data_IF_793283180559
#
_entry.id   IF_793283180559
#
_cell.length_a   1.000
_cell.length_b   1.000
_cell.length_c   1.000
_cell.angle_alpha   90.00
_cell.angle_beta   90.00
_cell.angle_gamma   90.00
#
_symmetry.space_group_name_H-M   'P 1'
#
loop_
_entity.id
_entity.type
_entity.pdbx_description
1 polymer ?
#
# COMPACT_ATOMS: atom_id res chain seq x y z
N UNK A 1 23.12 31.56 -34.67
CA UNK A 1 22.80 30.60 -34.03
C UNK A 1 21.55 30.89 -33.30
N UNK A 2 20.82 29.17 -33.49
CA UNK A 2 19.13 29.58 -33.17
C UNK A 2 19.23 28.51 -32.15
N UNK A 3 18.78 29.07 -30.86
CA UNK A 3 18.67 28.16 -29.79
C UNK A 3 17.12 27.28 -29.62
N UNK A 4 17.25 26.53 -29.49
CA UNK A 4 16.51 25.44 -29.83
C UNK A 4 15.88 24.54 -28.37
N UNK A 5 14.69 25.40 -27.73
CA UNK A 5 14.07 25.50 -26.63
C UNK A 5 13.19 24.09 -26.69
N UNK A 6 13.77 22.93 -25.98
CA UNK A 6 13.12 21.85 -26.20
C UNK A 6 12.21 21.76 -25.28
N UNK A 7 10.76 22.29 -25.59
CA UNK A 7 9.69 21.69 -24.54
C UNK A 7 9.53 20.10 -24.06
N UNK A 8 10.09 19.95 -22.80
CA UNK A 8 9.65 18.75 -22.46
C UNK A 8 7.98 18.68 -21.84
N UNK A 9 7.54 18.64 -23.02
CA UNK A 9 6.22 17.86 -22.12
C UNK A 9 6.06 17.16 -21.23
N UNK A 10 5.39 17.31 -20.29
CA UNK A 10 5.16 16.71 -19.29
C UNK A 10 4.30 15.25 -20.12
N UNK A 11 5.30 14.72 -19.76
CA UNK A 11 4.48 13.10 -19.92
C UNK A 11 3.42 12.81 -18.86
N UNK A 12 2.29 12.92 -19.44
CA UNK A 12 0.95 12.32 -18.74
C UNK A 12 1.44 11.40 -17.22
N UNK A 13 1.51 11.03 -16.39
CA UNK A 13 2.03 10.27 -15.41
C UNK A 13 0.23 9.42 -15.06
N UNK A 14 0.38 8.60 -16.77
CA UNK A 14 -0.40 7.38 -16.69
C UNK A 14 0.19 5.91 -16.05
N UNK A 15 -0.25 5.53 -15.14
CA UNK A 15 0.62 4.19 -14.69
C UNK A 15 0.68 3.05 -16.08
N UNK A 16 1.97 2.24 -15.57
CA UNK A 16 1.77 1.11 -16.99
C UNK A 16 1.11 -0.29 -16.67
N UNK A 17 0.28 -0.45 -17.13
CA UNK A 17 -0.29 -2.06 -17.03
C UNK A 17 1.10 -2.72 -16.70
N UNK A 18 1.11 -3.97 -15.80
CA UNK A 18 1.86 -4.77 -15.34
C UNK A 18 1.40 -5.99 -15.13
N UNK A 19 1.68 -7.44 -15.45
CA UNK A 19 1.20 -9.01 -14.97
C UNK A 19 2.54 -9.62 -14.13
N UNK A 20 2.48 -10.12 -13.19
CA UNK A 20 3.14 -10.80 -12.60
C UNK A 20 2.36 -11.72 -11.99
N UNK A 21 3.48 -13.41 -11.64
CA UNK A 21 2.50 -14.51 -10.91
C UNK A 21 2.27 -14.06 -9.35
N UNK A 22 1.35 -14.74 -8.97
CA UNK A 22 1.16 -15.14 -7.18
C UNK A 22 2.17 -16.36 -6.89
N UNK A 23 2.72 -16.40 -5.73
CA UNK A 23 3.55 -17.57 -5.10
C UNK A 23 2.73 -19.07 -5.70
N UNK A 24 1.47 -19.26 -6.24
CA UNK A 24 1.09 -20.48 -6.54
C UNK A 24 0.76 -20.46 -8.15
N UNK A 25 1.57 -19.36 -8.84
CA UNK A 25 1.45 -19.51 -10.11
C UNK A 25 0.55 -18.36 -10.87
N UNK A 26 -0.99 -18.12 -10.39
CA UNK A 26 -1.95 -17.42 -10.58
C UNK A 26 -1.27 -16.07 -11.02
N UNK A 27 -1.56 -16.01 -12.38
CA UNK A 27 -1.63 -14.38 -12.84
C UNK A 27 -2.26 -12.85 -12.30
N UNK A 28 -1.51 -12.28 -11.82
CA UNK A 28 -2.02 -11.03 -11.30
C UNK A 28 -1.95 -9.81 -12.23
N UNK A 29 -2.37 -8.99 -11.62
CA UNK A 29 -2.88 -7.73 -12.85
C UNK A 29 -2.03 -6.48 -11.53
N UNK A 30 -1.56 -5.44 -11.92
CA UNK A 30 -1.17 -4.12 -11.39
C UNK A 30 -0.59 -3.20 -12.49
N UNK A 31 -1.06 -2.01 -11.63
CA UNK A 31 -0.41 -0.80 -12.67
C UNK A 31 0.67 -0.04 -11.78
N UNK A 32 1.89 0.18 -12.66
CA UNK A 32 2.90 0.20 -12.07
C UNK A 32 3.17 2.14 -12.43
N UNK A 33 3.70 2.48 -11.79
CA UNK A 33 3.78 4.24 -11.30
C UNK A 33 5.12 4.60 -11.07
N UNK A 34 5.99 4.64 -12.09
CA UNK A 34 7.64 4.87 -11.90
C UNK A 34 8.19 6.07 -11.32
N UNK A 35 8.56 6.57 -10.56
CA UNK A 35 9.45 7.50 -10.09
C UNK A 35 10.11 8.06 -11.17
N UNK A 36 10.14 8.86 -11.56
CA UNK A 36 10.98 10.16 -12.55
C UNK A 36 12.39 9.74 -12.59
N UNK A 37 12.90 10.09 -11.01
CA UNK A 37 14.35 10.07 -10.77
C UNK A 37 14.99 7.97 -10.35
N UNK A 38 15.87 7.76 -10.58
CA UNK A 38 15.71 5.95 -10.21
C UNK A 38 16.92 5.43 -9.95
N UNK A 39 17.32 4.71 -8.86
CA UNK A 39 16.16 3.63 -8.14
C UNK A 39 15.99 4.86 -7.14
N UNK A 40 14.73 4.39 -7.20
CA UNK A 40 13.49 4.96 -5.91
C UNK A 40 12.96 3.48 -4.81
N UNK A 41 12.37 4.39 -3.64
CA UNK A 41 11.42 3.83 -3.14
C UNK A 41 10.76 3.17 -3.64
N UNK A 42 9.64 2.28 -3.42
CA UNK A 42 8.83 1.33 -3.39
C UNK A 42 7.63 1.15 -2.69
N UNK A 43 6.31 1.35 -3.14
CA UNK A 43 5.56 0.83 -2.85
C UNK A 43 4.62 0.24 -3.29
N UNK A 44 3.68 -1.28 -2.67
CA UNK A 44 2.47 -1.67 -3.24
C UNK A 44 1.33 -1.36 -2.67
N UNK A 45 0.08 -0.95 -3.33
CA UNK A 45 -1.21 -0.61 -2.42
C UNK A 45 -2.07 -1.29 -2.93
N UNK A 46 -2.71 -1.66 -1.67
CA UNK A 46 -3.58 -3.07 -1.60
C UNK A 46 -5.30 -2.81 -1.50
N UNK A 47 -6.28 -2.82 -2.51
CA UNK A 47 -7.55 -2.63 -2.56
C UNK A 47 -8.31 -3.40 -1.39
N UNK A 48 -9.19 -2.69 -1.30
CA UNK A 48 -9.88 -3.60 -0.13
C UNK A 48 -11.02 -4.45 -1.22
N UNK A 49 -11.61 -5.39 -0.12
CA UNK A 49 -12.50 -6.70 -0.79
C UNK A 49 -13.73 -5.67 -1.95
N UNK A 50 -13.88 -6.98 -3.21
CA UNK A 50 -14.89 -6.38 -4.24
C UNK A 50 -14.41 -5.15 -4.77
N UNK A 51 -13.18 -4.55 -4.23
CA UNK A 51 -12.61 -3.41 -5.40
C UNK A 51 -11.50 -4.05 -6.35
N UNK A 52 -10.79 -2.97 -6.56
CA UNK A 52 -9.60 -3.26 -7.64
C UNK A 52 -8.73 -1.83 -7.77
N UNK A 53 -7.35 -2.15 -7.97
CA UNK A 53 -6.24 -1.43 -8.12
C UNK A 53 -6.22 -0.06 -8.86
N UNK A 54 -7.79 0.61 -9.11
CA UNK A 54 -8.16 2.05 -9.64
C UNK A 54 -8.76 2.73 -8.54
N UNK A 55 -8.81 2.10 -7.28
CA UNK A 55 -9.42 2.75 -5.92
C UNK A 55 -8.04 3.75 -5.67
N UNK A 56 -6.58 3.13 -6.01
CA UNK A 56 -5.43 4.14 -5.48
C UNK A 56 -4.88 4.77 -6.59
N UNK A 57 -5.26 5.46 -7.92
CA UNK A 57 -4.61 5.81 -8.60
C UNK A 57 -4.54 7.26 -8.64
N UNK A 58 -5.29 7.84 -7.98
CA UNK A 58 -5.22 9.64 -7.62
C UNK A 58 -3.71 9.32 -6.18
N UNK A 59 -3.59 8.38 -5.21
CA UNK A 59 -2.70 8.48 -4.32
C UNK A 59 -1.24 7.83 -4.90
N UNK A 60 -1.62 7.12 -6.24
CA UNK A 60 -0.40 6.21 -6.63
C UNK A 60 0.22 7.57 -7.47
N UNK A 61 -0.34 8.45 -8.41
CA UNK A 61 -0.02 9.57 -9.01
C UNK A 61 0.82 10.28 -7.51
N UNK A 62 0.60 10.53 -6.71
CA UNK A 62 0.84 11.90 -5.23
C UNK A 62 2.26 10.72 -4.77
N UNK A 63 2.35 9.30 -4.45
CA UNK A 63 3.51 8.94 -4.08
C UNK A 63 5.01 8.69 -5.78
N UNK A 64 4.20 9.04 -6.92
CA UNK A 64 5.06 8.75 -7.84
C UNK A 64 5.94 10.69 -7.87
N UNK A 65 4.31 11.48 -7.73
CA UNK A 65 4.68 12.84 -7.61
C UNK A 65 6.05 13.01 -5.96
N UNK A 66 5.63 11.97 -5.31
CA UNK A 66 6.83 12.63 -4.10
C UNK A 66 8.31 11.33 -4.12
N UNK A 67 8.41 11.20 -5.65
CA UNK A 67 9.85 10.84 -5.90
C UNK A 67 9.93 9.02 -5.21
N UNK A 68 8.36 8.17 -5.16
CA UNK A 68 8.48 6.71 -5.25
C UNK A 68 7.60 6.32 -6.21
N UNK A 69 8.09 5.20 -6.59
CA UNK A 69 7.29 4.12 -7.18
C UNK A 69 6.60 3.21 -6.98
N UNK A 70 5.14 3.73 -6.98
CA UNK A 70 3.93 2.81 -6.99
C UNK A 70 3.82 1.53 -7.51
N UNK A 71 3.01 0.27 -7.06
CA UNK A 71 2.14 -0.31 -7.68
C UNK A 71 0.79 -0.79 -7.15
N UNK A 72 -0.07 -0.68 -8.08
CA UNK A 72 -1.69 -0.85 -7.40
C UNK A 72 -2.01 -2.18 -8.27
N UNK A 73 -1.85 -2.85 -6.78
CA UNK A 73 -2.10 -4.44 -7.55
C UNK A 73 -3.78 -4.69 -7.62
N UNK A 74 -4.23 -5.45 -8.76
CA UNK A 74 -5.71 -6.66 -8.59
C UNK A 74 -5.38 -7.38 -7.71
N UNK A 75 -5.64 -8.00 -6.53
CA UNK A 75 -5.72 -9.66 -5.91
C UNK A 75 -6.54 -10.01 -6.52
N UNK A 76 -6.11 -11.50 -6.45
CA UNK A 76 -7.11 -12.63 -7.00
C UNK A 76 -8.80 -12.59 -7.08
N UNK A 77 -9.05 -13.09 -8.36
CA UNK A 77 -10.05 -13.22 -8.51
C UNK A 77 -10.76 -11.38 -8.61
N UNK A 78 -10.30 -10.79 -8.44
CA UNK A 78 -10.14 -9.21 -8.56
C UNK A 78 -9.79 -8.47 -9.88
N UNK A 79 -10.49 -7.54 -10.84
CA UNK A 79 -10.14 -6.38 -11.47
C UNK A 79 -9.69 -7.82 -12.56
N UNK A 80 -8.68 -7.63 -13.57
CA UNK A 80 -7.60 -8.29 -14.28
C UNK A 80 -6.70 -8.84 -14.07
N UNK A 81 -6.91 -9.25 -12.07
CA UNK A 81 -6.14 -10.80 -12.30
C UNK A 81 -7.09 -11.89 -12.14
N UNK A 82 -6.24 -12.65 -12.24
CA UNK A 82 -6.53 -14.66 -12.33
C UNK A 82 -7.44 -14.93 -11.13
N UNK A 83 -7.69 -15.99 -10.81
CA UNK A 83 -8.35 -17.18 -9.95
C UNK A 83 -9.27 -15.92 -9.26
N UNK A 84 -9.90 -16.98 -7.79
CA UNK A 84 -11.13 -16.51 -7.58
C UNK A 84 -10.90 -16.33 -6.26
N UNK A 85 -11.85 -15.20 -5.88
CA UNK A 85 -11.39 -14.53 -4.06
C UNK A 85 -11.78 -15.09 -2.91
N UNK A 86 -12.20 -16.50 -3.13
CA UNK A 86 -13.14 -17.83 -1.72
C UNK A 86 -11.81 -17.40 -0.60
N UNK A 87 -10.63 -17.72 -1.02
CA UNK A 87 -9.68 -18.28 -0.27
C UNK A 87 -8.48 -16.99 0.28
N UNK A 88 -9.24 -16.21 1.04
CA UNK A 88 -8.69 -14.99 1.86
C UNK A 88 -7.15 -14.79 2.17
N UNK A 89 -6.83 -16.29 2.85
CA UNK A 89 -5.43 -16.57 3.58
C UNK A 89 -4.35 -16.65 2.08
N UNK A 90 -4.52 -17.31 0.68
CA UNK A 90 -4.43 -17.39 -0.29
C UNK A 90 -3.90 -15.45 -1.10
N UNK A 91 -4.88 -14.87 -0.72
CA UNK A 91 -4.47 -13.25 -1.08
C UNK A 91 -3.20 -12.74 -0.38
N UNK A 92 -3.07 -13.17 0.98
CA UNK A 92 -1.32 -12.93 1.36
C UNK A 92 -0.12 -13.45 0.61
N UNK A 93 -0.54 -14.60 -0.27
CA UNK A 93 0.66 -14.55 -1.11
C UNK A 93 0.77 -14.29 -2.67
N UNK A 94 -0.48 -13.17 -2.76
CA UNK A 94 -0.45 -12.19 -3.67
C UNK A 94 0.19 -11.08 -2.83
N UNK A 95 -0.03 -10.47 -2.40
CA UNK A 95 0.57 -9.48 -1.38
C UNK A 95 2.40 -9.74 -1.75
N UNK A 96 2.44 -10.85 -0.83
CA UNK A 96 4.02 -11.20 -1.46
C UNK A 96 4.60 -11.13 -2.66
N UNK A 97 3.93 -11.87 -3.80
CA UNK A 97 4.70 -11.78 -4.37
C UNK A 97 4.35 -10.50 -5.43
N UNK A 98 3.55 -9.78 -5.00
CA UNK A 98 3.54 -8.14 -5.65
C UNK A 98 4.85 -7.61 -5.07
N UNK A 99 5.13 -7.65 -3.34
CA UNK A 99 6.45 -6.87 -3.52
C UNK A 99 7.64 -7.65 -3.51
N UNK A 100 7.80 -8.89 -3.53
CA UNK A 100 8.91 -10.02 -4.11
C UNK A 100 9.02 -9.18 -5.72
N UNK A 101 8.17 -9.48 -6.36
CA UNK A 101 8.59 -8.59 -7.83
C UNK A 101 8.37 -7.16 -8.05
N UNK A 102 8.16 -6.50 -7.24
CA UNK A 102 8.45 -4.79 -7.42
C UNK A 102 9.72 -4.75 -6.87
N UNK A 103 10.16 -5.84 -5.47
CA UNK A 103 11.46 -5.18 -5.08
C UNK A 103 12.91 -5.67 -6.26
N UNK A 104 12.31 -6.37 -6.80
CA UNK A 104 13.42 -7.42 -7.85
C UNK A 104 13.44 -6.07 -9.16
N UNK A 105 13.15 -5.48 -9.19
CA UNK A 105 12.64 -4.11 -10.36
C UNK A 105 14.32 -3.26 -10.57
N UNK A 106 14.79 -2.96 -11.44
CA UNK A 106 16.09 -2.77 -11.32
C UNK A 106 16.07 -1.01 -11.09
N UNK A 107 14.34 -0.31 -11.42
CA UNK A 107 14.48 0.86 -11.53
C UNK A 107 13.75 0.81 -9.32
N UNK A 108 14.11 0.03 -8.35
CA UNK A 108 13.45 -0.17 -7.29
C UNK A 108 14.92 -0.13 -6.25
N UNK A 109 14.88 0.87 -5.11
CA UNK A 109 16.08 1.22 -4.19
C UNK A 109 16.13 0.08 -3.25
N UNK A 110 17.41 -1.27 -3.10
CA UNK A 110 17.11 -2.41 -2.55
C UNK A 110 16.91 -1.78 -0.95
N UNK A 111 15.91 -2.69 -0.85
CA UNK A 111 15.72 -2.63 1.17
C UNK A 111 15.28 -1.38 0.88
N UNK A 112 14.04 -0.54 0.36
CA UNK A 112 13.34 0.89 0.83
C UNK A 112 11.80 0.19 -0.01
N UNK A 113 11.23 -0.96 0.59
CA UNK A 113 9.86 -1.41 0.39
C UNK A 113 8.35 -1.26 1.30
N UNK A 114 7.61 -0.53 0.94
CA UNK A 114 6.48 -0.04 1.78
C UNK A 114 4.96 -0.42 1.31
N UNK A 115 3.98 -1.38 2.24
CA UNK A 115 2.95 -1.74 2.07
C UNK A 115 1.80 -1.15 2.93
N UNK A 116 1.00 -0.59 1.48
CA UNK A 116 -0.36 0.19 1.78
C UNK A 116 -1.52 -0.51 1.73
N UNK A 117 -2.44 -0.80 2.57
CA UNK A 117 -3.50 -1.80 2.75
C UNK A 117 -5.08 -0.75 3.10
N UNK A 118 -5.93 -0.48 2.62
CA UNK A 118 -7.18 -0.38 2.55
C UNK A 118 -8.01 -1.45 3.29
N UNK A 119 -8.55 -1.53 4.33
CA UNK A 119 -10.25 -2.45 5.27
C UNK A 119 -9.26 -3.63 4.86
N UNK A 120 -10.09 -5.00 3.99
CA UNK A 120 -9.23 -6.44 4.00
C UNK A 120 -7.26 -6.21 3.39
N UNK A 121 -7.26 -5.46 2.62
CA UNK A 121 -5.49 -4.67 2.19
C UNK A 121 -4.80 -4.57 3.26
N UNK A 122 -5.60 -3.81 4.55
CA UNK A 122 -5.24 -3.72 5.70
C UNK A 122 -4.59 -4.37 6.04
N UNK A 123 -4.85 -6.08 6.41
CA UNK A 123 -5.09 -7.39 7.39
C UNK A 123 -4.00 -7.85 6.24
N UNK A 124 -4.21 -7.96 4.99
CA UNK A 124 -2.97 -8.29 3.96
C UNK A 124 -1.57 -7.81 4.15
N UNK A 125 -1.33 -6.65 4.23
CA UNK A 125 -0.15 -5.55 4.07
C UNK A 125 0.62 -5.88 5.41
N UNK A 126 -0.21 -6.28 6.44
CA UNK A 126 -0.11 -6.59 8.10
C UNK A 126 0.99 -8.13 7.61
N UNK A 127 -0.40 -8.65 7.45
CA UNK A 127 0.28 -10.66 7.42
C UNK A 127 1.11 -10.66 6.72
N UNK A 128 1.28 -10.24 5.17
CA UNK A 128 2.56 -10.38 4.78
C UNK A 128 4.10 -9.32 4.98
N UNK A 129 3.71 -8.70 5.64
CA UNK A 129 5.19 -7.58 6.25
C UNK A 129 5.85 -8.42 7.00
N UNK A 130 4.86 -9.45 7.77
CA UNK A 130 5.70 -10.16 9.04
C UNK A 130 6.60 -11.20 8.21
N UNK A 131 6.20 -12.02 6.50
CA UNK A 131 6.97 -12.72 6.35
C UNK A 131 7.78 -11.72 5.65
N UNK A 132 8.12 -10.74 5.47
CA UNK A 132 8.62 -9.85 4.42
C UNK A 132 9.73 -9.18 5.14
N UNK A 133 10.88 -9.37 4.99
CA UNK A 133 11.85 -8.71 6.24
C UNK A 133 12.64 -7.58 5.55
N UNK A 134 12.84 -7.39 3.95
CA UNK A 134 12.90 -6.47 3.34
C UNK A 134 11.87 -5.36 3.47
N UNK A 135 10.75 -5.26 4.03
CA UNK A 135 9.60 -4.36 4.21
C UNK A 135 9.78 -3.24 5.52
N UNK A 136 9.90 -1.88 5.02
CA UNK A 136 10.37 -1.20 5.80
C UNK A 136 9.41 -0.45 6.41
N UNK A 137 8.10 0.18 5.92
CA UNK A 137 7.34 0.90 6.04
C UNK A 137 5.39 0.15 5.65
N UNK A 138 4.45 0.08 7.05
CA UNK A 138 3.43 -0.28 6.75
C UNK A 138 2.72 0.58 6.76
N UNK A 139 1.78 0.94 5.92
CA UNK A 139 0.45 2.14 5.92
C UNK A 139 -1.13 1.33 6.10
N UNK A 140 -1.86 1.20 7.22
CA UNK A 140 -2.83 0.84 7.62
C UNK A 140 -4.12 1.43 7.45
N UNK A 141 -5.25 1.06 6.37
CA UNK A 141 -6.09 2.52 6.28
C UNK A 141 -7.48 1.64 6.58
N UNK A 142 -8.17 2.11 7.82
CA UNK A 142 -9.18 1.12 8.39
C UNK A 142 -8.79 0.14 8.37
N UNK A 143 -8.22 -0.39 9.46
CA UNK A 143 -7.51 -1.98 9.96
C UNK A 143 -8.58 -2.18 10.68
N UNK A 144 -8.62 -3.66 10.66
CA UNK A 144 -9.51 -4.70 11.43
C UNK A 144 -8.99 -5.86 12.29
N UNK A 145 -9.39 -6.36 13.32
CA UNK A 145 -8.27 -7.19 14.31
C UNK A 145 -9.04 -8.96 13.59
N UNK A 146 -9.63 -8.70 13.16
CA UNK A 146 -10.41 -9.94 12.14
C UNK A 146 -10.89 -9.59 10.84
N UNK A 147 -10.73 -10.43 9.94
CA UNK A 147 -11.66 -10.23 8.18
C UNK A 147 -11.78 -11.31 7.99
N UNK A 148 -12.95 -12.35 8.60
CA UNK A 148 -13.36 -12.78 8.00
C UNK A 148 -12.72 -13.59 8.54
N UNK A 149 -11.76 -14.26 9.08
CA UNK A 149 -11.00 -15.21 9.47
C UNK A 149 -9.46 -15.09 9.63
N UNK A 150 -9.07 -13.76 9.06
CA UNK A 150 -8.09 -13.04 8.67
C UNK A 150 -7.63 -12.24 10.48
N UNK A 151 -6.97 -12.93 11.04
CA UNK A 151 -6.56 -12.59 12.09
C UNK A 151 -5.55 -11.47 11.91
N UNK A 152 -5.78 -10.46 12.89
CA UNK A 152 -4.16 -9.38 12.65
C UNK A 152 -4.41 -8.66 13.90
N UNK A 153 -4.26 -9.04 15.62
CA UNK A 153 -3.68 -9.12 16.41
C UNK A 153 -1.81 -8.22 16.69
N UNK A 154 -1.99 -7.61 17.96
CA UNK A 154 -1.05 -6.84 18.17
C UNK A 154 0.27 -7.61 18.34
N UNK A 155 0.21 -9.01 18.53
CA UNK A 155 1.30 -9.77 18.21
C UNK A 155 2.04 -10.21 16.97
N UNK A 156 1.08 -9.65 16.08
CA UNK A 156 2.06 -9.83 14.79
C UNK A 156 2.38 -7.94 14.55
N UNK A 157 1.85 -7.03 15.59
CA UNK A 157 2.89 -5.83 15.03
C UNK A 157 4.04 -5.89 16.00
N UNK A 158 4.17 -6.97 17.62
CA UNK A 158 5.29 -7.26 17.98
C UNK A 158 6.53 -7.89 16.79
N UNK A 159 5.85 -8.73 15.92
CA UNK A 159 7.03 -9.46 15.09
C UNK A 159 7.48 -8.31 14.07
N UNK A 160 6.85 -7.30 13.73
CA UNK A 160 7.55 -5.98 13.12
C UNK A 160 9.03 -5.41 13.33
N UNK A 161 9.16 -5.94 14.52
CA UNK A 161 10.06 -4.87 15.59
C UNK A 161 10.34 -3.90 15.28
N UNK A 162 11.29 -2.66 14.88
CA UNK A 162 11.23 -1.19 14.50
C UNK A 162 10.83 -0.90 13.07
N UNK A 163 10.14 -1.22 12.78
CA UNK A 163 9.42 -0.99 11.27
C UNK A 163 8.01 0.05 11.47
N UNK A 164 8.94 0.90 10.63
CA UNK A 164 7.43 1.88 10.71
C UNK A 164 6.30 1.43 10.53
N UNK A 165 5.06 2.12 11.43
CA UNK A 165 3.57 1.65 10.99
C UNK A 165 2.70 2.47 10.98
N UNK A 166 2.35 3.21 9.91
CA UNK A 166 1.31 4.34 10.07
C UNK A 166 -0.43 3.83 9.89
N UNK A 167 -1.19 4.48 10.88
CA UNK A 167 -2.51 4.12 11.03
C UNK A 167 -3.25 5.22 10.23
N UNK A 168 -4.40 4.74 9.89
CA UNK A 168 -5.96 5.84 9.63
C UNK A 168 -7.16 5.42 9.61
N UNK A 169 -8.19 5.71 10.12
CA UNK A 169 -9.32 5.36 10.25
C UNK A 169 -10.10 6.72 10.50
N UNK A 170 -11.73 6.85 10.12
CA UNK A 170 -12.54 7.41 10.32
C UNK A 170 -13.13 7.51 11.73
N UNK A 171 -13.59 9.15 12.26
CA UNK A 171 -14.36 9.18 13.68
C UNK A 171 -15.49 8.39 13.29
N UNK A 172 -16.14 8.15 12.22
CA UNK A 172 -17.43 7.79 11.37
C UNK A 172 -17.45 6.50 11.76
N UNK A 173 -16.03 5.26 11.33
CA UNK A 173 -15.85 4.16 11.48
C UNK A 173 -15.61 3.37 13.21
N UNK A 174 -16.37 3.19 13.98
CA UNK A 174 -16.18 2.88 15.31
C UNK A 174 -15.26 1.81 15.21
N UNK A 175 -15.23 0.74 14.15
CA UNK A 175 -14.95 -0.61 14.51
C UNK A 175 -13.56 -0.25 13.85
N UNK A 176 -12.72 0.71 12.74
CA UNK A 176 -11.65 0.49 12.46
C UNK A 176 -10.69 1.30 13.37
N UNK A 177 -11.89 2.37 14.12
CA UNK A 177 -11.37 3.23 14.99
C UNK A 177 -11.13 2.36 16.18
N UNK A 178 -11.22 1.30 16.96
CA UNK A 178 -11.03 1.16 18.23
C UNK A 178 -9.98 -0.04 17.58
N UNK A 179 -9.80 -0.46 16.90
CA UNK A 179 -8.38 -1.41 15.90
C UNK A 179 -7.36 -0.51 15.66
N UNK A 180 -7.38 0.54 15.18
CA UNK A 180 -6.22 1.53 15.45
C UNK A 180 -5.70 1.93 16.74
N UNK A 181 -6.56 2.27 17.59
CA UNK A 181 -6.29 2.39 19.00
C UNK A 181 -5.53 1.27 19.74
N UNK A 182 -5.73 0.10 19.27
CA UNK A 182 -5.33 -1.19 19.91
C UNK A 182 -3.72 -1.40 19.46
N UNK A 183 -3.55 -0.84 17.93
CA UNK A 183 -2.57 -0.80 17.45
C UNK A 183 -1.64 0.17 17.55
N UNK A 184 -1.89 1.31 17.81
CA UNK A 184 -1.68 2.39 18.47
C UNK A 184 -0.51 2.18 19.64
N UNK A 185 -1.73 1.69 20.14
CA UNK A 185 -0.92 1.08 21.70
C UNK A 185 -0.20 -0.15 21.93
N UNK A 186 0.40 -0.64 21.03
CA UNK A 186 1.55 -1.17 20.47
C UNK A 186 2.72 -0.90 20.44
N UNK A 187 3.60 -0.72 21.36
CA UNK A 187 5.03 0.22 21.28
C UNK A 187 6.26 -0.55 20.10
N UNK A 188 5.66 -1.18 19.74
CA UNK A 188 6.85 -2.28 18.93
C UNK A 188 7.60 -1.34 18.01
N UNK A 189 8.25 -0.47 18.00
CA UNK A 189 9.41 0.80 16.71
C UNK A 189 7.91 1.96 16.52
N UNK A 190 8.53 2.70 15.70
CA UNK A 190 7.79 4.10 15.37
C UNK A 190 6.31 3.78 14.36
N UNK A 191 5.60 4.55 15.32
CA UNK A 191 3.64 4.74 15.10
C UNK A 191 3.33 6.32 14.45
N UNK A 192 2.61 5.96 13.99
CA UNK A 192 1.97 7.36 13.35
C UNK A 192 0.56 6.77 13.69
N UNK A 193 -0.51 7.63 13.54
CA UNK A 193 -2.27 7.79 13.50
C UNK A 193 -2.42 8.85 13.10
N UNK A 194 -3.77 8.92 12.50
CA UNK A 194 -4.77 9.96 11.64
C UNK A 194 -5.97 9.11 11.87
N UNK A 195 -6.60 10.21 12.63
CA UNK A 195 -8.21 10.60 12.66
C UNK A 195 -9.03 11.20 12.21
N UNK A 196 -9.62 11.28 11.31
CA UNK A 196 -10.53 12.06 9.91
C UNK A 196 -11.58 11.73 10.80
N UNK A 197 -12.38 12.84 10.85
CA UNK A 197 -13.72 13.44 11.05
C UNK A 197 -14.69 13.29 9.78
N UNK A 198 -13.87 13.14 8.85
CA UNK A 198 -14.51 12.56 7.41
C UNK A 198 -15.26 11.50 7.70
N UNK A 199 -16.27 11.22 6.83
CA UNK A 199 -16.77 9.57 6.72
C UNK A 199 -16.22 8.95 6.02
N UNK A 200 -15.56 7.67 6.24
CA UNK A 200 -15.32 6.97 5.55
C UNK A 200 -14.65 5.51 5.74
N UNK A 201 -14.85 4.66 4.88
CA UNK A 201 -14.08 3.03 4.99
C UNK A 201 -12.67 2.96 4.25
N UNK A 202 -11.85 2.81 4.56
CA UNK A 202 -11.10 2.13 3.42
C UNK A 202 -10.38 3.30 2.64
N UNK A 203 -10.32 2.88 0.92
CA UNK A 203 -9.87 3.62 -0.02
C UNK A 203 -10.88 5.17 -0.22
N UNK A 204 -12.45 5.12 0.44
CA UNK A 204 -13.16 5.37 0.56
C UNK A 204 -12.92 6.98 1.23
N UNK A 205 -12.56 6.75 2.59
CA UNK A 205 -11.65 7.69 3.35
C UNK A 205 -10.83 8.77 2.73
N UNK A 206 -9.80 7.91 1.86
CA UNK A 206 -8.56 8.32 1.29
C UNK A 206 -9.37 9.87 0.63
N UNK A 207 -10.67 9.08 -0.33
CA UNK A 207 -10.96 10.30 -1.23
C UNK A 207 -11.53 11.01 -0.74
N UNK A 208 -12.14 10.56 0.85
CA UNK A 208 -12.89 11.57 1.48
C UNK A 208 -12.41 12.91 2.23
N UNK A 209 -10.95 12.43 1.98
CA UNK A 209 -10.22 13.34 3.32
C UNK A 209 -9.28 13.34 2.59
N UNK A 210 -8.22 14.64 1.91
CA UNK A 210 -7.47 14.98 1.34
C UNK A 210 -5.77 15.20 2.24
N UNK A 211 -6.21 15.04 3.82
CA UNK A 211 -5.60 16.00 5.25
C UNK A 211 -5.07 13.88 5.07
N UNK A 212 -5.63 13.01 4.85
CA UNK A 212 -5.17 11.73 5.48
C UNK A 212 -4.20 11.44 4.45
N UNK A 213 -4.92 11.87 2.86
CA UNK A 213 -3.71 11.53 1.95
C UNK A 213 -2.34 12.00 2.05
N UNK A 214 -2.65 13.56 2.30
CA UNK A 214 -1.22 14.16 2.59
C UNK A 214 -0.17 13.71 3.55
N UNK A 215 -0.61 13.41 4.90
CA UNK A 215 -0.16 13.05 5.80
C UNK A 215 0.72 11.15 5.78
N UNK A 216 -0.64 10.37 5.04
CA UNK A 216 0.31 9.46 4.49
C UNK A 216 1.51 9.38 3.65
N UNK A 217 1.67 10.15 2.55
CA UNK A 217 2.68 10.42 1.28
C UNK A 217 4.09 11.42 2.37
N UNK A 218 3.54 12.23 2.79
CA UNK A 218 4.64 12.45 3.82
C UNK A 218 5.15 11.73 5.08
N UNK A 219 4.49 10.89 5.74
CA UNK A 219 5.41 9.42 6.18
C UNK A 219 5.99 8.63 5.47
N UNK A 220 5.34 8.27 4.25
CA UNK A 220 5.86 7.18 3.32
C UNK A 220 7.26 7.86 3.03
N UNK A 221 7.27 9.14 2.51
CA UNK A 221 8.74 9.78 2.19
C UNK A 221 9.77 10.19 3.23
N UNK A 222 9.25 10.36 4.76
CA UNK A 222 10.15 9.81 6.04
C UNK A 222 10.68 8.84 6.06
N UNK A 223 9.87 7.74 5.54
CA UNK A 223 10.09 6.13 6.14
C UNK A 223 10.76 5.34 5.20
N UNK A 224 10.74 5.82 3.87
CA UNK A 224 11.39 5.26 3.10
C UNK A 224 12.28 6.03 2.48
N UNK A 225 12.65 7.45 2.09
CA UNK A 225 13.76 7.99 1.53
C UNK A 225 14.74 8.51 2.63
N UNK A 226 14.69 8.13 3.84
CA UNK A 226 15.30 8.04 4.88
C UNK A 226 16.86 7.53 4.37
#
# INVERSE_FOLDING_TARGET
>A
MLALLLIATAADASGRAVTFPSLDGTTLSGELYEASSRPAPAVVLIHMLTRNKSDWDSIANRIQDAGMTALAIDLRGHGSSAGSPQALPDMVQDVRAAAEWLSSRPGVRPGSVGLVGASLGASLALLAAVELPFVRAIGLVSPSLDYRGLRTDTGLLKKLGARSLWLAASAEDPLALRTLRDFASEPSGPREQVVSSAAGHGATLLNADGDVVRALVDWLRRSLLS
#
